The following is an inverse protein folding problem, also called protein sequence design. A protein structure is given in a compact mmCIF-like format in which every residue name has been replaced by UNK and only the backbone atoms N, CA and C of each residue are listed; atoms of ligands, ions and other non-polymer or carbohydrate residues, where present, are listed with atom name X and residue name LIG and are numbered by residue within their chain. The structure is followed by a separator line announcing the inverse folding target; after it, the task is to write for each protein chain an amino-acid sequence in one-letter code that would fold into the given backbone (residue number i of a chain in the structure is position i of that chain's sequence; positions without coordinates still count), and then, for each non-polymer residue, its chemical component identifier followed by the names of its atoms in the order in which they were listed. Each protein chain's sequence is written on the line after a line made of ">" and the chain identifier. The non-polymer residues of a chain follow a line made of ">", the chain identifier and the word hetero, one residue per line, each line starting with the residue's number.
data_IF_429966070264
#
_entry.id   IF_429966070264
#
_cell.length_a   1.000
_cell.length_b   1.000
_cell.length_c   1.000
_cell.angle_alpha   90.00
_cell.angle_beta   90.00
_cell.angle_gamma   90.00
#
_symmetry.space_group_name_H-M   'P 1'
#
loop_
_entity.id
_entity.type
_entity.pdbx_description
1 polymer ?
#
# COMPACT_ATOMS: atom_id res chain seq x y z
N UNK A 1 14.19 -2.69 -4.16
CA UNK A 1 13.03 -2.08 -5.11
C UNK A 1 11.89 -0.84 -4.86
N UNK A 2 11.71 0.00 -5.38
CA UNK A 2 10.93 1.51 -5.05
C UNK A 2 11.36 2.25 -3.83
N UNK A 3 12.12 3.30 -4.58
CA UNK A 3 12.23 4.90 -3.67
C UNK A 3 11.90 6.17 -5.09
N UNK A 4 10.58 5.54 -5.94
CA UNK A 4 10.51 6.29 -7.05
C UNK A 4 9.08 6.00 -7.23
N UNK A 5 7.56 6.06 -6.73
CA UNK A 5 6.49 6.25 -6.96
C UNK A 5 6.35 7.47 -7.19
N UNK A 6 5.70 7.70 -8.52
CA UNK A 6 5.19 9.04 -8.60
C UNK A 6 3.90 9.19 -8.54
N UNK A 7 3.67 9.88 -6.90
CA UNK A 7 2.24 10.14 -6.88
C UNK A 7 1.79 11.16 -7.57
N UNK A 8 0.55 11.35 -7.14
CA UNK A 8 -0.09 12.34 -7.87
C UNK A 8 0.13 13.85 -7.78
N UNK A 9 -0.11 13.90 -6.54
CA UNK A 9 0.33 15.14 -5.34
C UNK A 9 1.20 15.13 -4.54
N UNK A 10 2.55 15.58 -5.15
CA UNK A 10 3.90 15.25 -4.13
C UNK A 10 3.53 15.99 -2.86
N UNK A 11 3.05 16.40 -2.32
CA UNK A 11 2.54 17.13 -1.25
C UNK A 11 2.66 16.15 0.07
N UNK A 12 1.49 15.17 -0.63
CA UNK A 12 0.53 14.25 -0.05
C UNK A 12 1.94 13.33 0.26
N UNK A 13 3.10 12.87 0.20
CA UNK A 13 3.86 11.84 0.34
C UNK A 13 3.84 11.06 1.81
N UNK A 14 4.52 12.33 2.72
CA UNK A 14 4.14 11.66 4.06
C UNK A 14 3.10 11.19 4.86
N UNK A 15 1.82 11.78 4.16
CA UNK A 15 0.34 11.21 4.65
C UNK A 15 0.07 10.25 4.04
N UNK A 16 0.48 9.65 2.67
CA UNK A 16 0.20 8.00 1.92
C UNK A 16 1.76 7.37 2.80
N UNK A 17 2.26 7.93 2.76
CA UNK A 17 3.21 6.50 3.69
C UNK A 17 2.23 6.18 5.51
N UNK A 18 1.94 7.40 5.89
CA UNK A 18 1.37 6.85 7.03
C UNK A 18 -0.30 6.11 6.84
N UNK A 19 -0.69 6.27 5.63
CA UNK A 19 -2.04 5.51 4.84
C UNK A 19 -1.51 4.23 4.81
N UNK A 20 -0.73 4.25 4.34
CA UNK A 20 0.32 2.74 3.74
C UNK A 20 0.53 2.17 4.15
N UNK A 21 1.28 2.62 6.40
CA UNK A 21 1.38 2.06 7.26
C UNK A 21 0.04 1.70 8.15
N UNK A 22 -1.18 2.49 8.17
CA UNK A 22 -1.85 1.94 8.78
C UNK A 22 -3.23 1.34 7.99
N UNK A 23 -2.98 1.10 6.16
CA UNK A 23 -3.68 -0.19 5.89
C UNK A 23 -3.33 -1.30 5.84
N UNK A 24 -1.89 -1.79 6.02
CA UNK A 24 -0.79 -2.50 6.11
C UNK A 24 -1.06 -3.24 7.47
N UNK A 25 -1.56 -2.28 8.46
CA UNK A 25 -1.85 -2.98 10.19
C UNK A 25 -0.26 -2.65 10.76
N UNK A 26 1.45 -1.83 10.41
CA UNK A 26 2.19 -2.02 10.47
C UNK A 26 1.94 -0.16 10.91
N UNK A 27 3.43 -0.21 11.86
CA UNK A 27 3.82 1.00 12.25
C UNK A 27 5.07 1.70 11.06
N UNK A 28 5.61 0.83 10.35
CA UNK A 28 6.43 1.55 9.30
C UNK A 28 6.12 1.06 8.35
N UNK A 29 5.91 2.25 7.26
CA UNK A 29 5.53 2.28 6.03
C UNK A 29 6.19 0.98 5.13
N UNK A 30 7.44 0.81 5.58
CA UNK A 30 8.61 0.04 4.54
C UNK A 30 7.75 -1.72 4.65
N UNK A 31 7.53 -1.43 5.93
CA UNK A 31 7.46 -3.00 6.58
C UNK A 31 5.70 -3.54 5.69
N UNK A 32 5.10 -2.14 5.68
CA UNK A 32 3.35 -2.80 4.83
C UNK A 32 3.90 -3.93 3.45
N UNK A 33 4.70 -3.59 2.56
CA UNK A 33 5.01 -5.18 2.06
C UNK A 33 4.93 -6.31 2.60
N UNK A 34 5.60 -6.74 3.35
CA UNK A 34 5.75 -7.93 3.86
C UNK A 34 4.51 -8.40 4.62
N UNK A 35 3.86 -7.43 5.58
CA UNK A 35 2.59 -8.08 6.25
C UNK A 35 1.37 -8.32 5.40
N UNK A 36 1.41 -7.36 4.15
CA UNK A 36 0.61 -7.60 3.30
C UNK A 36 0.99 -9.01 2.49
N UNK A 37 2.61 -9.67 2.19
CA UNK A 37 2.42 -10.79 1.78
C UNK A 37 2.33 -11.94 2.72
N UNK A 38 2.60 -11.66 4.05
CA UNK A 38 1.96 -12.45 4.71
C UNK A 38 0.75 -13.11 4.92
N UNK A 39 -0.35 -11.92 4.66
CA UNK A 39 -1.72 -11.98 4.26
C UNK A 39 -2.11 -12.91 2.98
N UNK A 40 -1.09 -12.76 1.99
CA UNK A 40 -2.16 -13.47 0.56
C UNK A 40 -1.04 -14.82 0.59
N UNK A 41 -0.35 -14.89 1.64
CA UNK A 41 0.89 -16.34 1.59
C UNK A 41 1.65 -16.15 0.47
N UNK A 42 2.40 -15.19 0.09
CA UNK A 42 3.38 -14.60 -0.69
C UNK A 42 4.88 -14.95 0.47
N UNK A 43 5.99 -15.73 -0.10
CA UNK A 43 7.17 -15.65 0.69
C UNK A 43 8.12 -14.47 0.04
N UNK A 44 7.51 -13.22 0.48
CA UNK A 44 8.28 -12.59 -0.17
C UNK A 44 9.28 -11.62 1.32
N UNK A 45 10.57 -12.09 0.92
CA UNK A 45 11.75 -11.88 1.93
C UNK A 45 12.72 -10.27 1.93
N UNK A 46 12.99 -10.41 2.58
CA UNK A 46 14.09 -8.79 2.54
C UNK A 46 15.02 -9.23 1.71
N UNK A 47 15.21 -8.40 0.43
CA UNK A 47 16.50 -8.97 -0.33
C UNK A 47 16.37 -9.24 -1.59
N UNK A 48 16.59 -10.56 -2.52
CA UNK A 48 16.11 -11.23 -3.67
C UNK A 48 15.03 -11.91 -3.86
N UNK A 49 14.20 -11.41 -4.22
CA UNK A 49 12.84 -12.20 -4.44
C UNK A 49 12.45 -12.83 -6.34
N UNK A 50 13.84 -12.62 -6.91
CA UNK A 50 13.36 -13.05 -8.17
C UNK A 50 12.35 -14.09 -9.03
N UNK A 51 12.59 -15.39 -7.74
CA UNK A 51 12.00 -16.46 -7.92
C UNK A 51 10.58 -15.98 -7.78
N UNK A 52 10.25 -14.54 -7.48
CA UNK A 52 8.43 -14.57 -7.01
C UNK A 52 8.02 -14.62 -8.65
N UNK A 53 6.77 -15.26 -8.46
CA UNK A 53 6.69 -15.18 -9.98
C UNK A 53 5.59 -13.47 -9.83
N UNK A 54 5.41 -13.16 -11.57
CA UNK A 54 4.48 -11.68 -11.67
C UNK A 54 3.19 -11.93 -10.92
N UNK A 55 2.43 -12.91 -11.15
CA UNK A 55 1.58 -12.88 -10.32
C UNK A 55 1.39 -12.72 -8.63
N UNK A 56 2.25 -13.33 -8.35
CA UNK A 56 2.39 -13.39 -6.91
C UNK A 56 2.94 -11.74 -6.26
N UNK A 57 3.58 -11.36 -6.99
CA UNK A 57 4.24 -9.70 -6.72
C UNK A 57 3.10 -8.94 -7.04
N UNK A 58 2.40 -9.26 -8.32
CA UNK A 58 0.86 -8.80 -8.25
C UNK A 58 -0.19 -8.74 -6.89
N UNK A 59 -0.22 -10.15 -6.64
CA UNK A 59 -0.94 -10.19 -5.64
C UNK A 59 -0.68 -9.52 -4.13
N UNK A 60 0.42 -9.23 -3.79
CA UNK A 60 0.77 -8.64 -2.60
C UNK A 60 0.72 -7.10 -3.14
N UNK A 61 1.18 -6.30 -4.38
CA UNK A 61 1.02 -5.01 -4.84
C UNK A 61 -1.14 -5.07 -4.98
N UNK A 62 -1.57 -5.88 -5.00
CA UNK A 62 -2.96 -5.80 -5.27
C UNK A 62 -3.73 -5.15 -4.02
N UNK A 63 -3.26 -6.33 -2.98
CA UNK A 63 -3.58 -6.35 -1.47
C UNK A 63 -3.71 -4.77 -0.65
N UNK A 64 -2.21 -4.48 -0.84
CA UNK A 64 -2.19 -3.21 -0.11
C UNK A 64 -2.32 -2.41 -1.19
N UNK A 65 -2.60 -1.66 -2.71
CA UNK A 65 -2.41 -0.68 -3.27
C UNK A 65 -4.08 -0.91 -3.28
N UNK A 66 -4.61 -1.62 -3.65
CA UNK A 66 -6.40 -1.57 -3.62
C UNK A 66 -6.86 -1.05 -2.13
N UNK A 67 -6.45 -1.39 -1.42
CA UNK A 67 -7.02 -0.69 -0.13
C UNK A 67 -6.47 0.29 0.39
N UNK A 68 -5.49 0.93 -0.25
CA UNK A 68 -5.17 2.38 -0.11
C UNK A 68 -6.10 3.12 -0.78
N UNK A 69 -6.18 2.61 -2.24
CA UNK A 69 -7.09 3.10 -2.95
C UNK A 69 -8.71 3.47 -1.91
N UNK A 70 -9.01 2.36 -1.75
CA UNK A 70 -10.61 2.31 -1.23
C UNK A 70 -10.56 2.85 0.16
N UNK A 71 -9.50 3.10 0.65
CA UNK A 71 -9.47 4.36 1.87
C UNK A 71 -9.59 5.80 1.81
N UNK A 72 -8.83 6.03 0.51
CA UNK A 72 -8.94 7.20 0.10
C UNK A 72 -10.20 7.43 -0.50
N UNK A 73 -10.79 6.49 -1.82
CA UNK A 73 -12.21 7.10 -2.03
C UNK A 73 -13.08 6.93 -0.96
N UNK A 74 -13.49 6.15 0.14
CA UNK A 74 -14.20 6.26 1.51
C UNK A 74 -14.15 7.61 1.75
N UNK A 75 -12.53 8.15 1.98
CA UNK A 75 -11.78 9.42 3.06
C UNK A 75 -12.82 10.63 1.76
N UNK A 76 -12.39 10.54 1.01
CA UNK A 76 -13.12 11.31 -0.48
C UNK A 76 -14.66 11.65 0.29
N UNK A 77 -16.00 10.54 -0.29
CA UNK A 77 -16.71 10.50 -0.25
C UNK A 77 -17.02 11.12 1.25
N UNK A 78 -16.51 11.13 2.38
CA UNK A 78 -17.30 11.38 4.15
C UNK A 78 -17.12 12.72 3.77
N UNK A 79 -15.58 13.23 2.79
CA UNK A 79 -15.21 14.69 3.21
C UNK A 79 -16.33 15.59 2.04
N UNK A 80 -17.30 15.13 1.34
CA UNK A 80 -18.39 15.45 0.52
C UNK A 80 -19.73 15.33 0.98
N UNK A 81 -19.32 14.62 1.71
CA UNK A 81 -21.06 14.33 2.96
C UNK A 81 -20.87 15.37 3.89
N UNK A 82 -20.02 15.96 4.44
CA UNK A 82 -19.63 16.59 5.37
C UNK A 82 -19.87 18.30 4.91
N UNK A 83 -19.75 18.18 3.74
CA UNK A 83 -19.92 19.77 3.07
C UNK A 83 -20.88 20.52 2.69
N UNK A 84 -22.07 19.03 2.80
CA UNK A 84 -23.51 19.16 2.21
C UNK A 84 -24.06 19.45 3.78
#
# INVERSE_FOLDING_TARGET
>A
MARRRNILVPEARQQMDQLKAKVAGTQNPEDAKFEAAAEVGVPLQKGYNGQLTPKQAGKVGGRLGGDMVRELVKMAQENLNKKK
#
